data_IF_249201323121
#
_entry.id   IF_249201323121
#
_cell.length_a   1.000
_cell.length_b   1.000
_cell.length_c   1.000
_cell.angle_alpha   90.00
_cell.angle_beta   90.00
_cell.angle_gamma   90.00
#
_symmetry.space_group_name_H-M   'P 1'
#
loop_
_entity.id
_entity.type
_entity.pdbx_description
1 polymer ?
#
# COMPACT_ATOMS: atom_id res chain seq x y z
N UNK A 1 9.82 -1.99 -13.50
CA UNK A 1 9.20 -0.55 -14.65
C UNK A 1 8.44 0.11 -13.32
N UNK A 2 8.86 1.83 -13.39
CA UNK A 2 8.11 2.67 -12.86
C UNK A 2 8.10 3.61 -13.35
N UNK A 3 7.02 4.56 -13.90
CA UNK A 3 6.62 5.88 -14.74
C UNK A 3 6.41 7.02 -13.90
N UNK A 4 6.92 8.07 -13.86
CA UNK A 4 6.38 9.37 -12.45
C UNK A 4 6.02 10.56 -13.87
N UNK A 5 5.23 10.90 -13.57
CA UNK A 5 4.70 12.82 -14.30
C UNK A 5 4.72 13.46 -13.74
N UNK A 6 4.88 14.55 -13.99
CA UNK A 6 4.52 15.75 -13.07
C UNK A 6 3.54 16.75 -14.34
N UNK A 7 2.90 17.05 -14.23
CA UNK A 7 1.55 17.87 -14.53
C UNK A 7 1.24 19.12 -14.33
N UNK A 8 1.72 20.33 -14.58
CA UNK A 8 1.45 21.86 -14.42
C UNK A 8 -0.36 22.48 -14.62
N UNK A 9 -0.93 23.34 -14.43
CA UNK A 9 -1.72 24.26 -14.68
C UNK A 9 -2.56 25.11 -13.76
N UNK A 10 -1.85 25.96 -14.03
CA UNK A 10 -2.19 27.97 -13.03
C UNK A 10 -1.44 27.51 -12.25
N UNK A 11 -0.13 27.41 -12.43
CA UNK A 11 0.49 27.65 -11.39
C UNK A 11 0.68 26.50 -10.28
N UNK A 12 -0.33 25.22 -10.19
CA UNK A 12 -0.09 24.62 -9.39
C UNK A 12 0.34 22.98 -10.38
N UNK A 13 1.48 22.26 -9.60
CA UNK A 13 2.29 21.32 -10.28
C UNK A 13 1.99 20.15 -9.19
N UNK A 14 1.43 18.79 -10.06
CA UNK A 14 1.30 17.70 -9.16
C UNK A 14 1.64 16.65 -10.43
N UNK A 15 1.83 15.50 -9.62
CA UNK A 15 2.72 14.38 -9.56
C UNK A 15 2.30 13.05 -9.56
N UNK A 16 1.83 11.90 -10.68
CA UNK A 16 0.86 10.89 -10.57
C UNK A 16 2.30 9.92 -10.94
N UNK A 17 2.37 8.86 -10.52
CA UNK A 17 3.20 7.61 -10.88
C UNK A 17 2.48 6.61 -10.66
N UNK A 18 2.87 5.64 -11.43
CA UNK A 18 2.14 4.18 -11.74
C UNK A 18 3.56 3.22 -12.20
N UNK A 19 3.11 1.78 -12.09
CA UNK A 19 4.47 0.60 -12.11
C UNK A 19 3.59 -0.50 -12.08
N UNK A 20 4.70 -0.99 -12.33
CA UNK A 20 4.99 -3.15 -11.64
C UNK A 20 6.01 -3.86 -11.97
N UNK A 21 6.18 -4.44 -11.37
CA UNK A 21 6.99 -5.58 -11.27
C UNK A 21 6.91 -6.88 -11.50
N UNK A 22 7.82 -7.90 -12.31
CA UNK A 22 7.60 -9.60 -12.10
C UNK A 22 9.22 -9.85 -12.23
N UNK A 23 9.03 -11.66 -12.07
CA UNK A 23 10.18 -11.89 -12.10
C UNK A 23 10.07 -12.50 -13.13
N UNK A 24 10.32 -11.97 -14.55
CA UNK A 24 10.40 -12.32 -15.66
C UNK A 24 10.97 -11.29 -16.50
N UNK A 25 11.75 -11.68 -17.85
CA UNK A 25 12.35 -10.71 -18.44
C UNK A 25 11.78 -9.59 -18.76
N UNK A 26 12.45 -8.66 -19.75
CA UNK A 26 12.29 -7.25 -19.96
C UNK A 26 11.12 -7.71 -20.76
N UNK A 27 11.07 -8.59 -21.83
CA UNK A 27 10.09 -8.49 -23.25
C UNK A 27 8.79 -8.72 -22.41
N UNK A 28 8.57 -8.61 -21.28
CA UNK A 28 7.36 -8.64 -20.69
C UNK A 28 6.89 -7.90 -20.59
N UNK A 29 7.42 -6.63 -20.94
CA UNK A 29 6.95 -5.11 -20.53
C UNK A 29 6.71 -4.90 -21.98
N UNK A 30 7.59 -5.10 -22.94
CA UNK A 30 7.34 -4.82 -24.32
C UNK A 30 6.34 -5.48 -24.91
N UNK A 31 6.11 -6.77 -24.90
CA UNK A 31 4.81 -7.37 -25.58
C UNK A 31 3.41 -6.82 -25.39
N UNK A 32 3.40 -6.74 -23.86
CA UNK A 32 1.97 -6.04 -23.54
C UNK A 32 1.80 -5.04 -22.91
N UNK A 33 2.75 -3.98 -23.85
CA UNK A 33 2.60 -2.59 -24.05
C UNK A 33 2.48 -2.16 -22.50
N UNK A 34 3.36 -2.49 -21.47
CA UNK A 34 3.05 -2.13 -20.15
C UNK A 34 3.61 -0.25 -19.81
N UNK A 35 4.75 0.00 -20.53
CA UNK A 35 5.23 1.06 -20.55
C UNK A 35 4.21 2.30 -20.83
N UNK A 36 3.35 2.17 -21.81
CA UNK A 36 2.35 2.81 -22.47
C UNK A 36 1.48 2.68 -21.12
N UNK A 37 1.18 1.51 -21.15
CA UNK A 37 -0.23 1.37 -19.91
C UNK A 37 -0.02 2.04 -18.80
N UNK A 38 1.64 2.14 -17.95
CA UNK A 38 1.87 2.57 -16.92
C UNK A 38 1.73 4.56 -16.92
N UNK A 39 2.40 4.93 -18.09
CA UNK A 39 2.19 6.22 -18.81
C UNK A 39 0.83 7.21 -18.32
N UNK A 40 -0.05 6.50 -19.31
CA UNK A 40 -1.62 7.01 -19.22
C UNK A 40 -2.46 6.52 -18.01
N UNK A 41 -1.63 5.48 -17.09
CA UNK A 41 -2.22 5.51 -15.50
C UNK A 41 -1.62 6.99 -14.95
N UNK A 42 -0.15 6.69 -14.46
CA UNK A 42 0.63 7.84 -14.17
C UNK A 42 0.01 9.80 -14.28
N UNK A 43 0.05 9.75 -15.64
CA UNK A 43 -0.81 11.07 -16.00
C UNK A 43 -1.84 10.78 -15.63
N UNK A 44 -2.84 10.00 -15.68
CA UNK A 44 -4.61 10.31 -15.63
C UNK A 44 -4.52 10.63 -13.68
N UNK A 45 -3.62 9.94 -13.07
CA UNK A 45 -3.41 10.35 -11.36
C UNK A 45 -2.93 11.42 -11.35
N UNK A 46 -2.00 12.25 -11.95
CA UNK A 46 -1.30 13.46 -11.75
C UNK A 46 -2.74 14.69 -12.30
N UNK A 47 -3.99 14.26 -13.27
CA UNK A 47 -4.64 15.02 -13.59
C UNK A 47 -5.45 15.27 -12.57
N UNK A 48 -5.63 14.08 -11.96
CA UNK A 48 -7.07 14.05 -10.42
C UNK A 48 -6.67 14.59 -9.73
N UNK A 49 -4.97 14.50 -9.61
CA UNK A 49 -4.65 15.53 -8.47
C UNK A 49 -4.44 17.09 -8.23
N UNK A 50 -4.49 17.51 -9.79
CA UNK A 50 -4.66 18.68 -10.39
C UNK A 50 -5.92 19.63 -9.76
N UNK A 51 -7.11 18.87 -9.64
CA UNK A 51 -8.47 19.06 -9.70
C UNK A 51 -8.92 18.85 -8.24
N UNK A 52 -7.89 17.71 -6.96
CA UNK A 52 -7.87 17.39 -5.82
C UNK A 52 -7.89 18.61 -5.02
N UNK A 53 -8.88 18.40 -3.62
CA UNK A 53 -8.98 19.45 -2.67
C UNK A 53 -8.45 18.76 -1.49
N UNK A 54 -8.65 19.98 -0.46
CA UNK A 54 -7.50 19.40 0.59
C UNK A 54 -8.23 18.18 1.49
N UNK A 55 -7.94 17.46 2.02
CA UNK A 55 -9.16 16.48 2.58
C UNK A 55 -9.03 16.90 4.02
N UNK A 56 -10.17 16.82 4.80
CA UNK A 56 -10.52 17.74 5.85
C UNK A 56 -9.82 16.90 7.09
N UNK A 57 -8.76 17.40 8.15
CA UNK A 57 -8.28 17.06 8.80
C UNK A 57 -9.52 17.53 10.27
N UNK A 58 -9.10 16.41 11.39
CA UNK A 58 -9.33 16.22 12.51
C UNK A 58 -9.65 14.73 12.76
N UNK A 59 -10.62 14.12 14.00
CA UNK A 59 -11.10 12.77 14.38
C UNK A 59 -12.31 12.68 13.95
N UNK A 60 -12.11 11.58 12.55
CA UNK A 60 -13.55 11.40 12.22
C UNK A 60 -13.60 10.35 11.74
N UNK A 61 -15.02 9.50 11.70
CA UNK A 61 -15.20 7.92 11.50
C UNK A 61 -14.64 7.66 10.16
N UNK A 62 -13.85 6.75 9.62
CA UNK A 62 -12.81 6.32 8.68
C UNK A 62 -13.09 4.79 8.17
N UNK A 63 -13.55 4.92 6.68
CA UNK A 63 -13.86 3.44 6.03
C UNK A 63 -12.52 3.18 5.29
N UNK A 64 -12.29 1.81 6.02
CA UNK A 64 -10.89 1.62 5.21
C UNK A 64 -11.17 0.57 3.77
N UNK A 65 -11.06 0.51 3.02
CA UNK A 65 -11.19 -0.03 1.84
C UNK A 65 -9.92 -1.49 1.68
N UNK A 66 -10.54 -2.61 1.05
CA UNK A 66 -9.26 -3.48 0.65
C UNK A 66 -8.38 -2.75 -0.30
N UNK A 67 -7.07 -3.26 -0.31
CA UNK A 67 -5.88 -2.42 -0.71
C UNK A 67 -4.97 -2.09 -0.28
N UNK A 68 -4.76 -1.01 -0.68
CA UNK A 68 -3.66 0.29 0.52
C UNK A 68 -3.68 -0.03 1.82
N UNK A 69 -4.93 0.04 2.38
CA UNK A 69 -4.94 -0.08 3.84
C UNK A 69 -4.06 -1.06 4.44
N UNK A 70 -4.54 -2.34 3.54
CA UNK A 70 -3.46 -3.51 4.37
C UNK A 70 -2.02 -3.06 4.66
N UNK A 71 -1.30 -2.24 3.70
CA UNK A 71 -0.06 -1.72 3.97
C UNK A 71 -0.37 -0.81 5.73
N UNK A 72 -1.15 -0.18 6.41
CA UNK A 72 -1.29 0.30 7.72
C UNK A 72 -1.57 -0.44 8.61
N UNK A 73 -2.16 -2.23 8.54
CA UNK A 73 -2.29 -3.01 9.17
C UNK A 73 -1.23 -3.72 9.02
N UNK A 74 -0.34 -3.72 8.26
CA UNK A 74 0.80 -4.17 8.09
C UNK A 74 2.14 -3.76 9.39
N UNK A 75 2.05 -2.16 8.92
CA UNK A 75 2.62 -1.26 10.39
C UNK A 75 2.07 -1.22 11.15
N UNK A 76 1.00 -1.38 11.48
CA UNK A 76 0.12 -0.96 12.91
C UNK A 76 0.42 -2.32 13.81
N UNK A 77 0.44 -3.78 13.24
CA UNK A 77 0.05 -4.69 13.79
C UNK A 77 1.40 -5.65 13.22
N UNK A 78 1.34 -5.67 11.88
CA UNK A 78 2.37 -6.98 11.20
C UNK A 78 3.25 -7.18 12.28
N UNK A 79 4.51 -6.65 11.90
CA UNK A 79 5.77 -6.46 12.40
C UNK A 79 5.63 -6.70 14.16
N UNK A 80 4.46 -6.56 14.76
CA UNK A 80 4.76 -6.72 15.95
C UNK A 80 4.32 -8.75 15.94
N UNK A 81 3.67 -9.07 15.26
CA UNK A 81 3.45 -10.39 15.08
C UNK A 81 4.62 -11.17 14.65
N UNK A 82 5.49 -10.22 14.00
CA UNK A 82 6.93 -10.87 13.60
C UNK A 82 7.74 -12.09 14.37
N UNK A 83 7.92 -13.60 14.07
CA UNK A 83 8.15 -14.54 14.72
C UNK A 83 9.73 -14.56 15.59
N UNK A 84 10.73 -13.44 15.53
CA UNK A 84 11.77 -12.97 15.94
C UNK A 84 11.69 -12.35 16.84
N UNK A 85 10.63 -11.06 16.83
CA UNK A 85 10.16 -10.18 17.75
C UNK A 85 9.63 -10.49 18.96
N UNK A 86 9.06 -11.61 18.77
CA UNK A 86 8.26 -12.40 19.66
C UNK A 86 8.95 -13.23 20.52
N UNK A 87 10.09 -14.20 19.54
CA UNK A 87 11.03 -15.10 20.51
C UNK A 87 11.93 -14.54 21.23
N UNK A 88 12.25 -13.25 20.99
CA UNK A 88 12.83 -12.48 21.64
C UNK A 88 12.12 -11.71 23.15
N UNK A 89 11.51 -12.09 22.76
CA UNK A 89 10.52 -11.32 24.34
C UNK A 89 10.32 -9.36 24.10
N UNK A 90 10.33 -9.14 22.66
CA UNK A 90 10.68 -7.45 22.29
C UNK A 90 8.93 -6.74 21.93
N UNK A 91 8.09 -7.92 21.33
CA UNK A 91 6.96 -7.44 20.98
C UNK A 91 5.52 -7.13 22.01
N UNK A 92 4.76 -6.53 21.64
CA UNK A 92 3.50 -6.19 22.32
C UNK A 92 3.33 -7.31 22.68
N UNK A 93 3.43 -8.45 21.76
CA UNK A 93 1.95 -9.67 21.65
C UNK A 93 3.69 -10.82 21.98
N UNK A 94 4.26 -10.63 22.62
CA UNK A 94 5.03 -11.92 22.94
C UNK A 94 3.94 -12.68 24.70
N UNK A 95 4.27 -13.54 24.31
CA UNK A 95 4.00 -14.88 25.48
C UNK A 95 2.25 -15.04 25.44
N UNK A 96 1.26 -13.58 24.31
CA UNK A 96 -0.09 -13.85 24.31
C UNK A 96 -0.82 -14.52 23.74
N UNK A 97 -0.19 -15.70 23.26
CA UNK A 97 -0.92 -16.81 22.65
C UNK A 97 -2.32 -17.05 23.35
N UNK A 98 -3.79 -17.00 22.83
CA UNK A 98 -4.99 -18.04 23.55
C UNK A 98 -5.05 -16.33 24.40
N UNK A 99 -4.35 -15.56 24.14
CA UNK A 99 -4.55 -14.14 24.78
C UNK A 99 -6.18 -13.30 23.83
N UNK A 100 -6.59 -12.81 24.08
CA UNK A 100 -7.55 -11.32 23.53
C UNK A 100 -6.79 -10.49 23.62
N UNK A 101 -5.93 -9.97 22.14
CA UNK A 101 -4.79 -8.78 22.11
C UNK A 101 -5.78 -7.42 21.39
N UNK A 102 -6.50 -7.83 20.96
CA UNK A 102 -7.69 -6.41 19.88
C UNK A 102 -8.95 -6.66 20.48
N UNK A 103 -9.74 -5.66 19.77
CA UNK A 103 -11.49 -5.72 19.88
C UNK A 103 -11.87 -7.40 19.39
N UNK A 104 -12.49 -8.07 19.63
CA UNK A 104 -13.31 -9.00 19.15
C UNK A 104 -14.35 -8.86 18.14
N UNK A 105 -14.08 -7.88 17.18
CA UNK A 105 -14.84 -7.14 15.66
C UNK A 105 -13.35 -7.24 15.07
N UNK A 106 -12.15 -7.48 15.61
CA UNK A 106 -11.30 -7.57 14.82
C UNK A 106 -10.36 -8.72 14.26
N UNK A 107 -10.09 -9.39 13.46
CA UNK A 107 -9.49 -10.68 13.28
C UNK A 107 -8.45 -10.40 12.43
N UNK A 108 -7.28 -10.28 12.55
CA UNK A 108 -6.22 -10.56 11.66
C UNK A 108 -5.48 -11.79 11.45
N UNK A 109 -5.49 -12.31 10.06
CA UNK A 109 -4.70 -13.00 9.59
C UNK A 109 -3.84 -12.72 9.24
N UNK A 110 -2.49 -13.86 9.70
CA UNK A 110 -1.20 -13.87 8.71
C UNK A 110 -0.89 -14.78 8.28
N UNK A 111 -0.85 -15.02 7.22
CA UNK A 111 -0.22 -16.21 5.60
C UNK A 111 0.75 -16.16 5.80
N UNK A 112 1.70 -16.83 6.30
CA UNK A 112 3.42 -16.82 5.58
C UNK A 112 3.29 -17.21 4.03
N UNK A 113 2.10 -17.86 3.62
CA UNK A 113 1.74 -18.21 2.25
C UNK A 113 2.20 -17.64 1.00
N UNK A 114 3.36 -17.38 1.05
CA UNK A 114 4.39 -17.26 0.13
C UNK A 114 3.94 -18.15 -1.31
N UNK A 115 3.18 -17.47 -2.64
CA UNK A 115 2.88 -18.51 -3.46
C UNK A 115 4.06 -19.50 -4.03
N UNK A 116 4.12 -21.04 -3.47
CA UNK A 116 5.30 -21.41 -3.69
C UNK A 116 4.26 -21.94 -5.64
#
# INVERSE_FOLDING_TARGET
MNVSVIVESNGRRERGSAGGGRRLDYQYFIDNDLAVGFAKQAVRQALVNLEAVDAPAGTMPVVLASGWPGVLLHEAVGHGLEGDFNRRDTSAFSGKIGEQVASPLCTVVDLSLIHI
#
